data_IF_725955740632
#
_entry.id   IF_725955740632
#
_cell.length_a   1.000
_cell.length_b   1.000
_cell.length_c   1.000
_cell.angle_alpha   90.00
_cell.angle_beta   90.00
_cell.angle_gamma   90.00
#
_symmetry.space_group_name_H-M   'P 1'
#
loop_
_entity.id
_entity.type
_entity.pdbx_description
1 polymer ?
#
# COMPACT_ATOMS: atom_id res chain seq x y z
N UNK A 1 -24.92 7.50 12.86
CA UNK A 1 -24.04 6.40 13.51
C UNK A 1 -23.04 6.78 12.86
N UNK A 2 -21.48 6.78 13.69
CA UNK A 2 -20.49 6.47 13.32
C UNK A 2 -20.05 4.82 12.56
N UNK A 3 -19.23 4.74 11.36
CA UNK A 3 -19.57 3.40 10.65
C UNK A 3 -18.45 2.41 11.36
N UNK A 4 -17.80 2.79 12.30
CA UNK A 4 -16.64 2.02 13.00
C UNK A 4 -16.24 2.92 13.93
N UNK A 5 -16.51 2.43 15.15
CA UNK A 5 -16.17 2.86 16.82
C UNK A 5 -14.23 2.89 17.31
N UNK A 6 -13.72 3.58 18.08
CA UNK A 6 -12.93 3.82 18.77
C UNK A 6 -12.33 1.98 19.11
N UNK A 7 -13.23 1.24 19.99
CA UNK A 7 -13.20 0.24 20.23
C UNK A 7 -12.46 -0.86 19.13
N UNK A 8 -13.22 -0.86 18.27
CA UNK A 8 -13.21 -1.73 16.98
C UNK A 8 -11.58 -1.80 16.45
N UNK A 9 -11.09 0.34 16.23
CA UNK A 9 -9.81 0.51 15.66
C UNK A 9 -8.88 -0.29 16.50
N UNK A 10 -9.02 0.29 17.81
CA UNK A 10 -8.07 -0.49 19.04
C UNK A 10 -8.26 -2.30 18.96
N UNK A 11 -9.13 -3.03 18.95
CA UNK A 11 -8.99 -3.71 18.78
C UNK A 11 -7.96 -5.06 17.16
N UNK A 12 -8.70 -4.41 16.05
CA UNK A 12 -7.58 -3.87 15.22
C UNK A 12 -6.37 -3.59 15.11
N UNK A 13 -5.75 -2.81 15.84
CA UNK A 13 -4.29 -2.90 15.86
C UNK A 13 -3.44 -3.43 16.23
N UNK A 14 -2.13 -3.79 15.86
CA UNK A 14 -1.10 -4.72 15.95
C UNK A 14 -0.27 -4.29 17.24
N UNK A 15 -0.32 -2.43 17.53
CA UNK A 15 0.37 -2.39 18.63
C UNK A 15 -0.54 -0.95 19.28
N UNK A 16 0.18 -0.52 20.16
CA UNK A 16 -0.79 0.66 21.19
C UNK A 16 -1.26 2.08 20.24
N UNK A 17 -1.76 2.38 19.80
CA UNK A 17 -2.78 3.27 19.33
C UNK A 17 -2.52 4.18 19.93
N UNK A 18 -1.89 5.88 19.35
CA UNK A 18 -2.34 6.93 19.66
C UNK A 18 -3.68 7.70 19.66
N UNK A 19 -4.10 7.84 21.04
CA UNK A 19 -5.80 8.21 20.81
C UNK A 19 -6.12 9.44 20.52
N UNK A 20 -5.09 10.47 20.02
CA UNK A 20 -4.91 12.03 19.48
C UNK A 20 -5.42 11.57 18.00
N UNK A 21 -4.34 10.94 17.63
CA UNK A 21 -4.02 10.38 15.75
C UNK A 21 -5.28 9.88 15.49
N UNK A 22 -5.88 8.74 16.28
CA UNK A 22 -6.80 8.10 15.96
C UNK A 22 -8.38 8.78 15.81
N UNK A 23 -8.53 9.39 16.89
CA UNK A 23 -9.91 10.37 17.13
C UNK A 23 -9.73 11.66 15.96
N UNK A 24 -8.88 12.21 16.11
CA UNK A 24 -8.64 13.46 14.59
C UNK A 24 -9.08 12.56 13.24
N UNK A 25 -8.94 11.23 13.11
CA UNK A 25 -9.71 11.15 11.96
C UNK A 25 -10.79 10.38 12.25
N UNK A 26 -11.02 9.73 13.18
CA UNK A 26 -12.66 9.37 13.58
C UNK A 26 -13.25 10.55 13.14
N UNK A 27 -13.29 11.89 14.10
CA UNK A 27 -13.89 12.96 13.72
C UNK A 27 -14.02 13.58 12.89
N UNK A 28 -13.06 13.19 11.84
CA UNK A 28 -13.20 13.87 10.64
C UNK A 28 -14.59 12.90 9.71
N UNK A 29 -13.93 11.59 9.79
CA UNK A 29 -14.71 10.71 9.29
C UNK A 29 -16.66 10.49 10.00
N UNK A 30 -17.09 11.26 10.65
CA UNK A 30 -17.91 11.13 11.36
C UNK A 30 -18.56 12.40 10.47
N UNK A 31 -18.22 13.69 10.24
CA UNK A 31 -17.91 15.15 9.86
C UNK A 31 -18.75 15.04 8.52
N UNK A 32 -17.47 14.81 7.61
CA UNK A 32 -17.17 14.63 6.19
C UNK A 32 -17.29 13.70 5.67
N UNK A 33 -17.33 12.31 5.96
CA UNK A 33 -17.01 11.32 5.22
C UNK A 33 -18.30 11.05 4.98
N UNK A 34 -19.78 11.29 5.25
CA UNK A 34 -20.45 11.33 4.14
C UNK A 34 -20.62 11.84 2.48
N UNK A 35 -20.07 13.53 2.94
CA UNK A 35 -20.19 14.05 1.82
C UNK A 35 -18.76 13.53 0.80
N UNK A 36 -18.09 12.36 0.95
CA UNK A 36 -17.25 11.96 0.40
C UNK A 36 -17.27 10.62 0.08
N UNK A 37 -18.31 9.85 0.11
CA UNK A 37 -18.97 8.54 0.24
C UNK A 37 -18.22 7.76 0.75
N UNK A 38 -17.11 8.05 2.29
CA UNK A 38 -16.82 7.32 2.95
C UNK A 38 -17.20 7.10 4.21
N UNK A 39 -18.30 6.83 3.90
CA UNK A 39 -19.47 6.69 5.01
C UNK A 39 -19.70 4.91 5.17
N UNK A 40 -19.41 4.23 4.12
CA UNK A 40 -20.01 3.08 3.55
C UNK A 40 -18.60 1.74 4.00
N UNK A 41 -18.79 0.55 4.89
CA UNK A 41 -18.41 0.28 5.89
C UNK A 41 -17.19 -0.37 5.02
N UNK A 42 -17.62 -1.12 3.83
CA UNK A 42 -16.28 -1.45 2.65
C UNK A 42 -15.11 -0.39 2.22
N UNK A 43 -15.53 0.37 2.17
CA UNK A 43 -14.52 2.04 1.80
C UNK A 43 -13.80 2.01 3.15
N UNK A 44 -14.58 2.34 4.27
CA UNK A 44 -14.10 2.75 5.54
C UNK A 44 -12.38 1.53 5.84
N UNK A 45 -12.87 0.34 5.46
CA UNK A 45 -12.43 -0.59 5.89
C UNK A 45 -10.70 -0.93 5.14
N UNK A 46 -11.24 -0.44 3.79
CA UNK A 46 -9.65 -0.12 2.52
C UNK A 46 -9.10 1.25 3.38
N UNK A 47 -9.64 2.14 3.43
CA UNK A 47 -9.61 3.07 3.91
C UNK A 47 -8.47 3.22 5.17
N UNK A 48 -8.96 2.89 6.51
CA UNK A 48 -8.06 2.37 7.63
C UNK A 48 -7.08 1.58 7.69
N UNK A 49 -6.98 0.68 6.61
CA UNK A 49 -6.19 -0.76 6.44
C UNK A 49 -5.00 -0.18 5.43
N UNK A 50 -5.09 1.22 4.81
CA UNK A 50 -3.93 2.06 4.34
C UNK A 50 -2.90 2.89 5.74
N UNK A 51 -4.40 4.06 6.29
CA UNK A 51 -3.78 4.46 7.49
C UNK A 51 -3.24 3.97 8.17
N UNK A 52 -3.80 2.54 8.99
CA UNK A 52 -2.73 2.12 9.87
C UNK A 52 -1.27 1.35 9.35
N UNK A 53 -1.33 1.26 8.18
CA UNK A 53 -0.17 0.85 7.64
C UNK A 53 0.86 2.45 7.91
N UNK A 54 0.25 2.88 6.96
CA UNK A 54 1.37 4.23 7.15
C UNK A 54 1.97 5.03 8.00
N UNK A 55 0.79 4.78 9.46
CA UNK A 55 1.29 5.54 10.89
C UNK A 55 1.78 4.64 11.26
N UNK A 56 1.57 3.26 11.48
CA UNK A 56 1.74 2.43 12.51
C UNK A 56 0.83 2.13 13.65
N UNK A 57 -0.41 1.85 13.00
CA UNK A 57 -1.56 1.67 13.59
C UNK A 57 -1.53 2.89 14.28
N UNK A 58 -2.01 4.07 13.65
CA UNK A 58 -1.96 5.68 13.98
C UNK A 58 -1.16 6.01 15.66
N UNK A 59 0.19 5.01 15.52
CA UNK A 59 0.94 5.45 16.40
C UNK A 59 1.99 6.89 16.10
N UNK A 60 1.78 7.35 14.79
CA UNK A 60 2.97 8.09 13.94
C UNK A 60 1.70 9.01 13.23
N UNK A 61 1.89 10.45 13.68
CA UNK A 61 1.18 11.51 12.78
C UNK A 61 2.26 12.26 12.06
N UNK A 62 3.55 11.93 12.09
CA UNK A 62 4.68 12.56 11.53
C UNK A 62 5.77 11.73 11.21
N UNK A 63 6.54 11.89 10.23
CA UNK A 63 7.68 11.35 10.17
C UNK A 63 8.79 11.20 11.24
N UNK A 64 9.06 9.93 11.73
CA UNK A 64 10.27 9.92 12.36
C UNK A 64 11.61 10.80 11.31
N UNK A 65 12.09 11.94 11.97
CA UNK A 65 13.07 12.39 11.59
C UNK A 65 14.51 12.33 11.58
N UNK A 66 15.39 11.75 11.65
CA UNK A 66 16.74 11.80 12.09
C UNK A 66 17.96 11.59 10.46
N UNK A 67 18.24 12.65 10.02
CA UNK A 67 18.54 12.90 8.97
C UNK A 67 19.36 11.65 8.10
N UNK A 68 18.65 10.77 7.43
CA UNK A 68 19.11 9.69 6.70
C UNK A 68 19.63 10.16 5.05
N UNK A 69 20.34 9.45 4.37
CA UNK A 69 20.65 9.56 2.78
C UNK A 69 19.22 9.64 2.43
N UNK A 70 18.32 8.95 2.65
CA UNK A 70 16.74 8.79 2.19
C UNK A 70 16.43 10.04 2.13
N UNK A 71 16.06 10.66 3.02
CA UNK A 71 15.36 11.52 4.46
C UNK A 71 16.40 13.06 3.37
N UNK A 72 17.51 13.00 3.39
CA UNK A 72 18.13 14.23 2.44
C UNK A 72 18.02 14.34 1.06
N UNK A 73 17.29 13.02 0.89
CA UNK A 73 17.24 13.69 -0.96
C UNK A 73 15.37 14.55 -1.14
N UNK A 74 14.57 14.36 -0.50
CA UNK A 74 13.47 14.70 -0.41
C UNK A 74 13.52 16.24 -0.49
N UNK A 75 14.83 17.22 0.20
CA UNK A 75 15.11 18.38 -0.29
C UNK A 75 14.89 18.74 -1.56
N UNK A 76 15.78 18.12 -2.46
CA UNK A 76 15.88 18.55 -3.93
C UNK A 76 14.78 18.31 -4.89
N UNK A 77 13.72 17.25 -4.80
CA UNK A 77 12.39 16.47 -4.72
C UNK A 77 11.50 17.68 -5.41
N UNK A 78 11.96 18.54 -6.55
CA UNK A 78 11.16 19.47 -7.46
C UNK A 78 10.00 18.70 -7.82
N UNK A 79 9.29 17.01 -8.05
CA UNK A 79 8.33 16.30 -8.35
C UNK A 79 7.53 16.60 -7.23
N UNK A 80 7.55 16.52 -6.05
CA UNK A 80 7.11 17.17 -4.27
C UNK A 80 6.90 18.61 -4.72
N UNK A 81 7.12 19.92 -5.44
CA UNK A 81 6.98 21.19 -5.22
C UNK A 81 8.22 21.83 -4.23
N UNK A 82 9.49 20.91 -3.74
CA UNK A 82 10.13 21.15 -3.30
C UNK A 82 11.30 22.26 -4.44
N UNK A 83 12.04 23.14 -3.73
CA UNK A 83 12.85 23.48 -4.09
C UNK A 83 14.08 22.85 -5.33
N UNK A 84 14.83 22.77 -5.84
CA UNK A 84 15.99 22.48 -6.43
C UNK A 84 17.48 22.76 -5.34
N UNK A 85 16.81 23.64 -4.57
CA UNK A 85 18.21 23.84 -3.62
C UNK A 85 18.28 22.95 -2.14
N UNK A 86 19.36 22.48 -2.03
CA UNK A 86 19.34 21.86 -0.11
C UNK A 86 19.04 22.60 0.90
N UNK A 87 17.89 23.40 0.95
CA UNK A 87 17.56 24.68 1.58
C UNK A 87 16.79 24.24 2.77
N UNK A 88 16.54 23.22 2.84
CA UNK A 88 15.44 22.37 4.44
C UNK A 88 13.86 22.15 3.81
N UNK A 89 13.56 22.20 2.97
CA UNK A 89 12.71 22.14 2.26
C UNK A 89 11.78 20.58 2.73
N UNK A 90 13.10 19.42 2.65
CA UNK A 90 12.63 18.36 3.09
C UNK A 90 12.33 17.71 4.18
N UNK A 91 12.74 18.61 5.21
CA UNK A 91 12.91 18.59 6.56
C UNK A 91 10.89 19.34 6.77
N UNK A 92 11.10 20.58 6.23
CA UNK A 92 9.82 21.58 6.22
C UNK A 92 8.87 20.82 5.85
N UNK A 93 9.03 20.00 5.04
CA UNK A 93 7.39 19.64 4.31
C UNK A 93 7.64 17.82 3.99
N UNK A 94 8.47 17.72 5.71
CA UNK A 94 8.66 15.75 5.57
C UNK A 94 6.72 15.19 5.92
N UNK A 95 6.64 14.16 6.23
CA UNK A 95 5.64 13.15 6.20
C UNK A 95 4.55 13.62 7.94
N UNK A 96 3.57 14.07 7.13
CA UNK A 96 2.03 14.46 8.45
C UNK A 96 1.37 13.55 8.31
N UNK A 97 0.41 13.58 9.57
CA UNK A 97 -0.85 13.26 9.20
C UNK A 97 -0.88 11.57 9.24
N UNK A 98 -1.76 11.07 9.38
CA UNK A 98 -2.19 8.83 9.56
C UNK A 98 -2.01 8.73 7.91
N UNK A 99 -1.96 9.64 6.95
CA UNK A 99 -1.40 9.20 5.40
C UNK A 99 -0.20 9.57 4.72
N UNK A 100 0.74 10.24 5.68
CA UNK A 100 2.05 10.69 5.70
C UNK A 100 2.29 11.33 4.30
N UNK A 101 1.59 13.01 4.25
CA UNK A 101 1.90 13.65 2.76
C UNK A 101 3.16 14.41 3.26
N UNK A 102 3.65 13.90 1.95
CA UNK A 102 5.37 14.87 2.33
C UNK A 102 5.75 15.77 0.70
N UNK A 103 6.25 16.80 0.87
CA UNK A 103 6.31 18.10 0.02
C UNK A 103 5.60 18.59 -0.25
N UNK A 104 6.17 19.87 -0.93
CA UNK A 104 5.56 21.42 -0.61
C UNK A 104 4.22 21.46 -1.78
N UNK A 105 4.14 20.95 -2.30
CA UNK A 105 2.89 20.76 -3.64
C UNK A 105 1.78 19.83 -3.01
N UNK A 106 1.83 19.28 -1.91
CA UNK A 106 1.37 18.63 -1.01
C UNK A 106 0.33 19.44 -0.05
N UNK A 107 0.96 20.29 0.33
CA UNK A 107 0.83 21.16 1.64
C UNK A 107 0.08 21.90 0.54
N UNK A 108 0.40 22.77 -0.52
CA UNK A 108 -0.30 23.61 -1.36
C UNK A 108 -1.65 23.05 -1.57
N UNK A 109 -1.82 21.48 -2.49
CA UNK A 109 -3.27 21.04 -2.62
C UNK A 109 -4.07 20.70 -1.58
N UNK A 110 -3.68 20.02 -0.47
CA UNK A 110 -4.15 19.80 0.90
C UNK A 110 -5.03 21.18 1.36
N UNK A 111 -4.16 22.51 1.46
CA UNK A 111 -4.69 24.02 1.60
C UNK A 111 -5.81 24.30 0.78
N UNK A 112 -5.37 24.10 -0.69
CA UNK A 112 -6.57 24.68 -1.99
C UNK A 112 -7.87 23.51 -1.98
N UNK A 113 -7.90 22.69 -1.57
CA UNK A 113 -8.68 21.46 -1.14
C UNK A 113 -9.71 21.77 -0.33
N UNK A 114 -9.17 22.54 0.89
CA UNK A 114 -9.51 22.62 1.77
C UNK A 114 -10.37 23.86 2.14
N UNK A 115 -9.95 25.06 1.30
CA UNK A 115 -10.65 26.62 0.54
C UNK A 115 -11.39 26.22 -0.31
N UNK A 116 -11.62 25.19 -1.36
CA UNK A 116 -12.59 24.84 -2.25
C UNK A 116 -13.77 23.83 -1.26
N UNK A 117 -13.44 23.99 -0.17
CA UNK A 117 -14.72 22.77 0.99
C UNK A 117 -14.82 23.99 1.80
N UNK A 118 -14.62 25.62 1.74
CA UNK A 118 -14.87 26.42 2.80
C UNK A 118 -14.59 26.16 4.10
N UNK A 119 -13.25 25.75 3.93
CA UNK A 119 -13.34 25.33 5.86
C UNK A 119 -12.75 26.40 6.37
N UNK A 120 -11.63 27.09 5.13
CA UNK A 120 -11.03 28.18 5.57
C UNK A 120 -9.79 27.77 6.43
N UNK A 121 -8.65 27.29 5.72
CA UNK A 121 -7.53 26.59 5.85
C UNK A 121 -6.49 27.58 6.75
N UNK A 122 -5.66 27.80 7.47
CA UNK A 122 -4.30 28.74 7.69
C UNK A 122 -3.54 28.26 6.27
N UNK A 123 -2.45 29.19 6.15
CA UNK A 123 -0.85 28.67 4.98
C UNK A 123 -0.34 27.48 5.31
N UNK A 124 -0.67 26.69 5.09
CA UNK A 124 0.29 24.94 5.43
C UNK A 124 1.80 25.25 4.97
N UNK A 125 1.77 26.30 4.12
CA UNK A 125 3.40 26.31 3.42
C UNK A 125 3.61 27.25 4.22
N UNK A 126 3.58 27.96 4.85
CA UNK A 126 4.09 29.05 5.96
C UNK A 126 4.70 28.38 6.72
N UNK A 127 3.42 27.83 8.19
CA UNK A 127 3.29 26.87 8.68
C UNK A 127 3.33 25.13 8.83
N UNK A 128 3.90 24.38 7.80
CA UNK A 128 3.30 23.26 7.77
C UNK A 128 2.97 22.10 8.92
N UNK A 129 3.71 22.57 10.22
CA UNK A 129 3.15 21.55 11.88
C UNK A 129 1.66 22.14 11.66
N UNK A 130 1.00 23.24 11.23
CA UNK A 130 -0.62 23.03 11.41
C UNK A 130 -1.35 22.28 10.83
N UNK A 131 -0.33 21.44 9.97
CA UNK A 131 -1.35 20.12 9.76
C UNK A 131 -1.79 18.99 10.77
N UNK A 132 -0.79 18.53 11.60
CA UNK A 132 -0.96 17.99 12.87
C UNK A 132 -1.84 18.69 13.69
N UNK A 133 -2.87 19.51 13.31
CA UNK A 133 -3.73 20.02 14.44
C UNK A 133 -5.16 19.67 13.86
N UNK A 134 -6.07 19.55 14.84
CA UNK A 134 -7.56 19.24 14.33
C UNK A 134 -8.17 20.42 13.95
N UNK A 135 -9.16 20.48 12.91
CA UNK A 135 -9.57 19.07 12.17
C UNK A 135 -8.78 19.45 11.10
N UNK A 136 -7.36 19.48 11.23
CA UNK A 136 -6.56 19.44 9.92
C UNK A 136 -6.10 17.71 9.67
N UNK A 137 -5.49 17.43 10.86
CA UNK A 137 -4.71 15.75 10.76
C UNK A 137 -5.86 15.08 10.16
N UNK A 138 -7.30 14.91 10.86
CA UNK A 138 -8.22 14.28 10.03
C UNK A 138 -8.38 14.21 8.91
N UNK A 139 -8.68 15.42 8.38
CA UNK A 139 -9.25 15.82 7.46
C UNK A 139 -7.74 15.60 5.81
N UNK A 140 -6.58 15.37 5.93
CA UNK A 140 -5.40 14.77 5.57
C UNK A 140 -5.96 13.51 4.82
N UNK A 141 -6.10 12.77 5.50
CA UNK A 141 -6.34 11.67 4.47
C UNK A 141 -7.76 11.54 4.09
N UNK A 142 -8.93 12.12 3.85
CA UNK A 142 -9.78 12.30 3.46
C UNK A 142 -9.49 12.81 1.94
N UNK A 143 -9.11 13.46 2.11
CA UNK A 143 -8.46 14.82 0.73
C UNK A 143 -7.84 13.93 -0.06
N UNK A 144 -6.62 13.44 0.48
CA UNK A 144 -5.91 12.12 0.12
C UNK A 144 -6.67 11.47 -1.08
N UNK A 145 -7.95 10.23 -0.12
CA UNK A 145 -7.90 9.52 -0.76
C UNK A 145 -9.66 9.89 -1.62
N UNK A 146 -9.85 11.03 -1.49
CA UNK A 146 -11.06 11.95 -2.56
C UNK A 146 -10.28 12.25 -3.76
N UNK A 147 -9.16 13.16 -3.98
CA UNK A 147 -8.61 13.63 -4.67
C UNK A 147 -7.74 12.39 -5.94
N UNK A 148 -7.29 11.20 -5.12
CA UNK A 148 -7.33 9.75 -6.06
C UNK A 148 -8.48 9.04 -6.31
N UNK A 149 -9.45 9.69 -6.08
CA UNK A 149 -10.81 8.90 -6.43
C UNK A 149 -10.50 7.13 -5.73
N UNK A 150 -10.16 6.86 -4.53
CA UNK A 150 -9.64 5.86 -4.14
C UNK A 150 -11.14 5.10 -4.23
N UNK A 151 -12.22 5.70 -3.74
CA UNK A 151 -13.45 5.06 -3.26
C UNK A 151 -13.65 4.20 -4.76
N UNK A 152 -13.34 4.29 -5.69
CA UNK A 152 -13.74 3.24 -7.03
C UNK A 152 -12.93 2.05 -6.94
N UNK A 153 -11.68 1.92 -6.46
CA UNK A 153 -11.37 0.79 -6.13
C UNK A 153 -11.34 0.15 -4.59
N UNK A 154 -12.00 0.88 -4.06
CA UNK A 154 -12.17 0.17 -2.95
C UNK A 154 -14.05 -0.42 -2.78
N UNK A 155 -14.31 0.14 -3.65
CA UNK A 155 -15.57 -0.83 -4.08
C UNK A 155 -15.70 -2.22 -4.88
N UNK A 156 -14.54 -2.20 -5.60
CA UNK A 156 -14.11 -2.98 -6.63
C UNK A 156 -12.90 -4.12 -5.51
N UNK A 157 -13.31 -3.66 -4.08
CA UNK A 157 -12.24 -4.26 -3.58
C UNK A 157 -10.74 -4.61 -3.47
N UNK A 158 -10.35 -3.65 -4.53
CA UNK A 158 -9.05 -3.62 -4.82
C UNK A 158 -7.66 -3.18 -3.99
N UNK A 159 -7.29 -3.45 -2.96
CA UNK A 159 -6.50 -3.10 -2.55
C UNK A 159 -5.22 -2.93 -3.03
N UNK A 160 -4.74 -3.94 -3.95
CA UNK A 160 -3.45 -4.14 -4.37
C UNK A 160 -2.93 -2.85 -5.23
N UNK A 161 -4.17 -1.66 -6.12
CA UNK A 161 -4.70 -0.93 -7.00
C UNK A 161 -4.36 0.50 -5.78
N UNK A 162 -5.18 0.66 -4.60
CA UNK A 162 -5.33 1.61 -3.62
C UNK A 162 -3.55 1.56 -3.09
N UNK A 163 -2.95 0.66 -2.87
CA UNK A 163 -1.43 0.69 -2.57
C UNK A 163 -0.42 1.15 -3.26
N UNK A 164 -1.19 0.64 -4.88
CA UNK A 164 -0.03 1.71 -5.79
C UNK A 164 -0.63 2.63 -5.55
N UNK A 165 -1.54 3.17 -5.98
CA UNK A 165 -1.84 4.71 -5.67
C UNK A 165 -1.01 5.90 -4.74
N UNK A 166 -1.29 5.02 -3.22
CA UNK A 166 -0.93 5.52 -2.56
C UNK A 166 1.15 5.65 -2.38
N UNK A 167 1.67 4.19 -2.25
CA UNK A 167 2.87 4.13 -2.29
C UNK A 167 3.76 4.10 -3.83
N UNK A 168 3.08 4.89 -4.61
CA UNK A 168 3.86 4.20 -6.23
C UNK A 168 4.23 3.04 -6.62
N UNK A 169 3.93 2.31 -5.52
CA UNK A 169 4.23 0.87 -5.39
C UNK A 169 3.49 -0.52 -4.37
N UNK A 170 4.09 -1.91 -4.52
CA UNK A 170 3.18 -2.62 -3.64
C UNK A 170 4.02 -2.95 -2.54
N UNK A 171 4.77 -1.99 -1.99
CA UNK A 171 5.68 -1.96 -0.83
C UNK A 171 4.76 -2.33 0.10
N UNK A 172 4.62 -2.99 1.51
CA UNK A 172 3.50 -3.01 1.84
C UNK A 172 2.37 -3.76 2.08
N UNK A 173 2.59 -4.28 1.09
CA UNK A 173 1.10 -4.78 0.76
C UNK A 173 0.25 -6.03 1.63
N UNK A 174 1.02 -7.03 2.03
CA UNK A 174 1.00 -8.03 2.93
C UNK A 174 0.23 -6.99 4.59
N UNK A 175 1.18 -6.37 4.46
CA UNK A 175 0.85 -5.96 6.31
C UNK A 175 -0.68 -4.94 6.14
N UNK A 176 -1.03 -4.49 4.86
CA UNK A 176 -2.25 -3.45 4.63
C UNK A 176 -3.17 -4.68 4.14
N UNK A 177 -3.05 -5.67 3.63
CA UNK A 177 -4.28 -6.74 3.55
C UNK A 177 -4.86 -7.34 4.81
N UNK A 178 -3.17 -7.65 5.71
CA UNK A 178 -3.77 -7.77 7.14
C UNK A 178 -4.61 -7.12 7.58
N UNK A 179 -3.94 -5.81 7.86
CA UNK A 179 -5.19 -4.87 8.68
C UNK A 179 -6.90 -5.05 8.24
N UNK A 180 -6.80 -4.63 6.22
CA UNK A 180 -8.20 -4.58 6.30
C UNK A 180 -8.80 -5.77 6.55
N UNK A 181 -8.22 -7.16 6.79
CA UNK A 181 -8.83 -8.65 7.10
C UNK A 181 -9.00 -8.35 9.19
N UNK A 182 -8.40 -7.74 9.73
CA UNK A 182 -8.05 -7.09 11.10
C UNK A 182 -9.68 -6.35 10.83
N UNK A 183 -9.90 -5.06 10.44
CA UNK A 183 -10.17 -3.82 10.19
C UNK A 183 -12.10 -5.00 9.75
N UNK A 184 -11.91 -5.68 8.82
CA UNK A 184 -13.33 -6.36 8.40
C UNK A 184 -13.82 -7.36 9.56
N UNK A 185 -13.26 -7.51 10.38
CA UNK A 185 -13.92 -8.49 11.18
C UNK A 185 -14.28 -7.89 12.14
N UNK A 186 -13.60 -6.75 12.83
CA UNK A 186 -13.84 -6.11 14.23
C UNK A 186 -15.03 -5.43 13.38
N UNK A 187 -15.57 -4.82 12.18
CA UNK A 187 -16.59 -4.74 12.05
C UNK A 187 -18.08 -5.31 11.73
N UNK A 188 -18.06 -6.16 11.35
CA UNK A 188 -18.63 -7.77 11.13
C UNK A 188 -18.56 -8.16 13.21
N UNK A 189 -18.25 -7.90 13.68
CA UNK A 189 -18.24 -8.19 15.04
C UNK A 189 -17.51 -9.68 15.20
N UNK A 190 -16.55 -9.88 14.53
CA UNK A 190 -15.41 -10.69 14.79
C UNK A 190 -14.35 -9.96 15.69
N UNK A 191 -13.36 -11.22 16.72
CA UNK A 191 -12.04 -10.73 16.85
C UNK A 191 -10.91 -10.63 15.96
N UNK A 192 -9.89 -10.22 15.53
CA UNK A 192 -9.17 -10.31 14.61
C UNK A 192 -7.93 -11.28 14.97
N UNK A 193 -8.41 -12.47 15.26
CA UNK A 193 -7.57 -13.75 15.51
C UNK A 193 -7.61 -14.54 14.75
N UNK A 194 -6.30 -15.37 14.43
CA UNK A 194 -6.61 -17.01 13.90
C UNK A 194 -7.96 -17.90 13.79
N UNK A 195 -8.48 -17.74 15.55
CA UNK A 195 -9.31 -18.66 15.52
C UNK A 195 -11.08 -17.97 15.21
N UNK A 196 -10.76 -16.90 15.04
CA UNK A 196 -12.19 -16.07 14.40
C UNK A 196 -11.71 -15.86 12.90
N UNK A 197 -10.69 -16.38 12.12
CA UNK A 197 -10.65 -16.03 11.03
C UNK A 197 -11.13 -17.39 10.44
N UNK A 198 -10.80 -18.21 11.08
CA UNK A 198 -11.07 -19.73 10.50
C UNK A 198 -12.84 -20.21 11.40
N UNK A 199 -13.15 -18.98 12.23
CA UNK A 199 -14.80 -19.49 12.33
C UNK A 199 -15.60 -18.51 11.38
N UNK A 200 -15.03 -17.53 10.38
CA UNK A 200 -15.44 -16.64 9.86
C UNK A 200 -15.65 -17.31 8.31
N UNK A 201 -14.57 -18.10 7.68
CA UNK A 201 -14.12 -19.12 7.00
C UNK A 201 -15.39 -20.57 6.74
N UNK A 202 -15.09 -20.75 7.73
CA UNK A 202 -16.25 -21.85 8.24
C UNK A 202 -17.70 -21.47 7.89
N UNK A 203 -18.13 -20.54 8.75
CA UNK A 203 -19.60 -19.86 8.57
C UNK A 203 -19.93 -19.13 6.90
N UNK A 204 -19.10 -19.40 6.30
CA UNK A 204 -18.86 -18.87 5.00
C UNK A 204 -18.93 -19.89 4.38
N UNK A 205 -18.15 -21.05 4.36
CA UNK A 205 -17.99 -22.59 3.45
C UNK A 205 -17.00 -22.18 2.24
N UNK A 206 -15.90 -21.16 3.04
CA UNK A 206 -14.54 -21.25 2.89
C UNK A 206 -13.81 -22.20 2.71
N UNK A 207 -12.49 -22.52 2.33
CA UNK A 207 -10.96 -23.11 3.14
C UNK A 207 -10.80 -22.19 4.37
N UNK A 208 -10.65 -23.41 5.58
CA UNK A 208 -10.14 -23.07 6.70
C UNK A 208 -8.42 -23.03 6.77
N UNK A 209 -8.35 -21.73 6.44
CA UNK A 209 -6.58 -21.78 6.34
C UNK A 209 -6.27 -21.05 7.44
N UNK A 210 -6.72 -20.26 8.13
CA UNK A 210 -6.94 -19.25 9.17
C UNK A 210 -6.11 -17.89 8.10
N UNK A 211 -6.06 -17.81 6.52
CA UNK A 211 -5.70 -17.27 5.99
C UNK A 211 -6.60 -15.92 5.51
N UNK A 212 -6.58 -14.72 5.54
CA UNK A 212 -6.91 -13.57 4.39
C UNK A 212 -6.82 -13.68 2.95
N UNK A 213 -6.91 -14.36 2.48
CA UNK A 213 -6.63 -14.81 0.90
C UNK A 213 -7.58 -13.86 -0.06
N UNK A 214 -7.43 -14.56 -1.03
CA UNK A 214 -8.33 -13.43 -1.82
C UNK A 214 -9.70 -14.24 -1.81
N UNK A 215 -10.19 -15.19 -1.50
CA UNK A 215 -11.79 -15.99 -1.45
C UNK A 215 -11.97 -15.41 -0.17
N UNK A 216 -11.67 -15.24 1.34
CA UNK A 216 -11.79 -14.59 2.48
C UNK A 216 -11.95 -13.11 2.65
N UNK A 217 -10.94 -12.11 1.42
CA UNK A 217 -11.39 -11.04 1.25
C UNK A 217 -12.59 -10.67 0.57
N UNK A 218 -12.92 -11.51 -0.20
CA UNK A 218 -13.84 -11.61 -1.31
C UNK A 218 -15.11 -11.17 -0.19
N UNK A 219 -15.54 -12.29 0.52
CA UNK A 219 -16.34 -12.56 1.02
C UNK A 219 -16.83 -11.56 2.48
N UNK A 220 -15.42 -11.17 3.03
CA UNK A 220 -15.67 -10.15 3.80
C UNK A 220 -15.90 -8.82 3.45
N UNK A 221 -15.69 -8.35 2.08
CA UNK A 221 -16.19 -7.70 1.25
C UNK A 221 -17.41 -7.43 1.10
N UNK A 222 -18.04 -8.64 0.74
CA UNK A 222 -19.55 -8.60 0.49
C UNK A 222 -20.52 -8.60 1.83
N UNK A 223 -19.85 -9.12 2.89
CA UNK A 223 -20.61 -9.03 4.13
C UNK A 223 -20.52 -7.16 4.87
N UNK A 224 -19.14 -6.95 4.33
CA UNK A 224 -19.65 -5.41 4.43
C UNK A 224 -19.88 -4.58 3.60
N UNK A 225 -20.63 -4.96 2.83
CA UNK A 225 -21.48 -3.89 1.47
C UNK A 225 -23.01 -4.32 1.91
N UNK A 226 -23.11 -5.54 2.68
CA UNK A 226 -24.15 -5.73 3.11
C UNK A 226 -24.82 -4.59 4.65
N UNK A 227 -23.75 -4.61 5.44
CA UNK A 227 -24.01 -3.87 6.26
C UNK A 227 -24.50 -2.01 5.74
N UNK A 228 -24.06 -1.87 4.78
CA UNK A 228 -24.64 -0.55 3.75
C UNK A 228 -25.97 -0.45 3.83
N UNK A 229 -26.42 -1.83 3.88
CA UNK A 229 -27.69 -1.40 3.04
C UNK A 229 -28.10 -1.84 1.28
N UNK A 230 -26.83 -1.70 1.15
CA UNK A 230 -26.67 -1.73 -0.31
C UNK A 230 -27.10 -3.11 -1.01
N UNK A 231 -28.05 -3.40 -1.76
CA UNK A 231 -28.21 -4.54 -2.32
C UNK A 231 -26.68 -5.32 -2.79
N UNK A 232 -26.78 -6.61 -3.00
CA UNK A 232 -25.57 -7.41 -3.26
C UNK A 232 -25.64 -7.16 -4.79
N UNK A 233 -26.15 -7.13 -5.65
CA UNK A 233 -26.01 -6.59 -7.19
C UNK A 233 -24.36 -6.28 -7.86
N UNK A 234 -23.87 -5.37 -6.94
CA UNK A 234 -22.31 -4.88 -7.52
C UNK A 234 -21.32 -5.71 -6.76
N UNK A 235 -21.42 -6.60 -6.52
CA UNK A 235 -20.64 -7.84 -5.31
C UNK A 235 -20.32 -9.25 -6.65
N UNK A 236 -21.27 -9.00 -7.29
CA UNK A 236 -20.95 -9.88 -8.62
C UNK A 236 -19.84 -9.95 -9.66
N UNK A 237 -19.67 -8.55 -10.11
CA UNK A 237 -18.54 -8.53 -10.97
C UNK A 237 -16.70 -7.94 -10.44
N UNK A 238 -16.43 -8.75 -9.18
CA UNK A 238 -15.25 -8.16 -8.64
C UNK A 238 -14.75 -9.53 -8.31
N UNK A 239 -15.15 -10.79 -8.79
CA UNK A 239 -13.77 -11.67 -8.83
C UNK A 239 -12.80 -11.48 -9.74
N UNK A 240 -11.77 -11.84 -9.25
CA UNK A 240 -10.31 -11.48 -9.98
C UNK A 240 -10.66 -13.06 -10.68
N UNK A 241 -10.01 -12.63 -11.74
CA UNK A 241 -9.39 -13.98 -12.98
C UNK A 241 -8.25 -15.06 -11.32
N UNK A 242 -9.15 -16.04 -11.56
CA UNK A 242 -8.42 -17.31 -10.68
C UNK A 242 -7.02 -17.64 -11.87
N UNK A 243 -5.93 -17.35 -11.34
CA UNK A 243 -4.56 -17.61 -11.89
C UNK A 243 -4.57 -19.27 -11.27
N UNK A 244 -4.87 -19.75 -12.65
CA UNK A 244 -4.38 -21.71 -12.41
C UNK A 244 -2.60 -21.76 -11.72
N UNK A 245 -3.21 -22.48 -9.93
CA UNK A 245 -2.16 -22.81 -9.47
C UNK A 245 -1.57 -24.09 -10.84
N UNK A 246 -0.13 -23.81 -11.09
CA UNK A 246 1.10 -25.11 -11.55
C UNK A 246 1.53 -25.41 -10.34
N UNK A 247 2.15 -27.10 -10.33
CA UNK A 247 2.17 -27.77 -9.51
C UNK A 247 3.61 -27.33 -8.74
N UNK A 248 3.65 -26.94 -7.27
CA UNK A 248 4.97 -26.72 -6.80
C UNK A 248 6.05 -27.92 -6.48
N UNK A 249 7.13 -27.53 -7.02
CA UNK A 249 7.94 -28.57 -6.19
C UNK A 249 8.79 -28.82 -4.76
N UNK A 250 9.07 -29.32 -3.97
CA UNK A 250 8.97 -29.76 -2.79
C UNK A 250 10.05 -29.34 -2.15
N UNK A 251 9.68 -28.56 -0.75
CA UNK A 251 10.36 -27.68 0.36
C UNK A 251 11.87 -28.41 0.75
N UNK A 252 12.97 -28.05 0.44
CA UNK A 252 14.33 -28.23 0.45
C UNK A 252 15.10 -27.32 0.49
N UNK A 253 14.75 -25.90 -0.33
CA UNK A 253 16.17 -24.88 -0.53
C UNK A 253 15.89 -23.64 0.05
N UNK A 254 15.25 -23.29 1.37
CA UNK A 254 14.43 -21.98 1.51
C UNK A 254 15.91 -21.77 3.14
N UNK A 255 16.34 -22.56 3.48
CA UNK A 255 17.00 -22.38 4.55
C UNK A 255 18.27 -21.91 4.54
N UNK A 256 19.23 -21.80 2.89
CA UNK A 256 20.58 -21.48 2.99
C UNK A 256 20.53 -19.89 2.52
N UNK A 257 19.67 -19.18 1.73
CA UNK A 257 19.44 -17.92 1.56
C UNK A 257 19.39 -16.60 2.59
N UNK A 258 18.36 -17.15 3.70
CA UNK A 258 18.08 -16.30 4.66
C UNK A 258 19.42 -16.08 5.40
N UNK A 259 20.77 -16.31 4.95
CA UNK A 259 21.85 -15.79 6.36
C UNK A 259 22.71 -14.94 5.59
N UNK A 260 22.44 -14.40 4.27
CA UNK A 260 23.17 -13.36 3.63
C UNK A 260 22.35 -12.32 3.08
N UNK A 261 21.10 -12.18 3.24
CA UNK A 261 20.03 -11.08 2.48
C UNK A 261 19.68 -10.01 3.71
N UNK A 262 20.49 -10.16 4.87
CA UNK A 262 20.06 -9.18 6.10
C UNK A 262 20.68 -8.08 6.12
N UNK A 263 20.86 -7.15 5.43
CA UNK A 263 22.08 -6.05 4.82
C UNK A 263 21.27 -4.88 3.51
N UNK A 264 19.99 -5.59 3.10
CA UNK A 264 20.02 -4.70 2.08
C UNK A 264 18.37 -4.56 2.29
N UNK A 265 17.74 -3.80 3.98
CA UNK A 265 16.42 -4.01 4.30
C UNK A 265 16.51 -2.24 3.91
N UNK A 266 16.46 -1.49 3.08
CA UNK A 266 16.12 -0.11 2.95
C UNK A 266 16.55 0.16 1.66
N UNK A 267 15.63 1.07 1.05
CA UNK A 267 16.00 1.81 -0.39
C UNK A 267 15.28 1.39 -1.90
N UNK A 268 15.11 1.55 -2.29
CA UNK A 268 15.41 2.35 -3.73
C UNK A 268 13.77 1.50 -4.74
N UNK A 269 12.41 2.26 -4.66
CA UNK A 269 11.65 2.75 -5.92
C UNK A 269 12.69 3.62 -6.93
N UNK A 270 12.32 2.59 -8.20
CA UNK A 270 12.62 3.52 -9.62
C UNK A 270 14.26 2.97 -10.45
N UNK A 271 13.62 2.22 -11.44
CA UNK A 271 14.57 1.96 -12.35
C UNK A 271 14.56 0.86 -13.28
N UNK A 272 13.52 1.31 -14.65
CA UNK A 272 13.65 0.15 -15.34
C UNK A 272 14.74 -0.96 -15.75
N UNK A 273 14.34 -1.96 -15.93
CA UNK A 273 15.22 -2.89 -16.52
C UNK A 273 15.77 -2.66 -17.91
N UNK A 274 17.13 -2.21 -17.92
CA UNK A 274 17.67 -1.80 -19.92
C UNK A 274 18.20 -1.21 -19.33
N UNK A 275 20.02 -1.08 -19.59
CA UNK A 275 21.14 -0.69 -19.71
C UNK A 275 22.03 -0.10 -18.37
N UNK A 276 22.70 -0.96 -18.17
CA UNK A 276 23.99 -0.73 -17.49
C UNK A 276 25.04 0.19 -17.96
N UNK A 277 24.94 1.22 -17.96
CA UNK A 277 25.80 2.50 -18.81
C UNK A 277 27.38 2.58 -18.13
N UNK A 278 28.08 2.47 -18.91
CA UNK A 278 29.64 1.92 -18.69
C UNK A 278 30.30 2.53 -16.87
N UNK A 279 29.45 3.76 -16.93
CA UNK A 279 29.88 4.20 -15.74
C UNK A 279 29.69 3.51 -14.50
N UNK A 280 29.00 2.49 -13.99
CA UNK A 280 28.82 1.75 -13.18
C UNK A 280 29.89 0.71 -13.28
N UNK A 281 31.24 0.36 -13.67
CA UNK A 281 32.17 -0.21 -13.47
C UNK A 281 33.72 0.86 -13.45
N UNK A 282 33.63 2.15 -13.06
CA UNK A 282 34.36 2.89 -12.39
C UNK A 282 34.63 2.82 -11.11
N UNK A 283 36.22 2.41 -11.38
CA UNK A 283 37.05 2.21 -9.37
C UNK A 283 36.56 0.51 -9.07
N UNK A 284 36.28 0.14 -9.82
CA UNK A 284 36.26 -1.28 -9.66
C UNK A 284 37.40 -2.38 -10.45
N UNK A 285 37.27 -3.25 -9.28
CA UNK A 285 39.30 -4.31 -9.68
C UNK A 285 38.80 -5.03 -11.10
N UNK A 286 39.71 -4.92 -11.90
CA UNK A 286 40.05 -5.40 -13.10
C UNK A 286 39.44 -7.02 -13.14
N UNK A 287 39.94 -7.42 -12.48
CA UNK A 287 39.41 -8.68 -11.62
C UNK A 287 37.72 -8.77 -11.73
N UNK A 288 37.42 -8.18 -10.80
CA UNK A 288 35.60 -8.33 -10.85
C UNK A 288 34.87 -7.68 -11.89
N UNK A 289 35.44 -6.89 -12.41
CA UNK A 289 34.76 -6.26 -13.93
C UNK A 289 35.10 -7.60 -14.95
N UNK A 290 35.99 -8.65 -14.70
CA UNK A 290 36.19 -9.74 -15.61
C UNK A 290 35.12 -10.94 -15.37
N UNK A 291 34.72 -10.93 -14.34
CA UNK A 291 33.95 -12.29 -13.35
C UNK A 291 32.48 -11.94 -14.07
N UNK A 292 32.14 -10.43 -13.60
CA UNK A 292 31.01 -9.97 -14.28
C UNK A 292 30.36 -10.22 -15.69
N UNK A 293 31.68 -9.22 -16.74
CA UNK A 293 31.24 -9.74 -17.94
C UNK A 293 30.77 -11.10 -18.72
N UNK A 294 32.13 -12.15 -17.46
CA UNK A 294 31.67 -13.63 -17.89
C UNK A 294 30.26 -14.19 -17.49
N UNK A 295 30.06 -13.35 -16.38
CA UNK A 295 28.74 -13.94 -16.07
C UNK A 295 27.04 -13.41 -16.66
N UNK A 296 27.28 -12.31 -17.34
CA UNK A 296 26.25 -11.55 -18.00
C UNK A 296 26.55 -12.32 -19.63
N UNK A 297 27.48 -12.61 -20.01
CA UNK A 297 27.64 -13.26 -21.47
C UNK A 297 27.30 -14.99 -21.16
N UNK A 298 27.41 -15.60 -19.60
CA UNK A 298 26.60 -16.83 -19.64
C UNK A 298 25.18 -16.55 -19.56
N UNK A 299 24.92 -15.87 -18.62
CA UNK A 299 23.25 -15.17 -18.95
C UNK A 299 22.34 -14.83 -20.00
N UNK A 300 23.46 -13.98 -21.06
CA UNK A 300 22.78 -14.12 -22.33
C UNK A 300 22.57 -15.26 -23.07
N UNK A 301 24.20 -16.14 -23.08
CA UNK A 301 23.92 -17.49 -23.96
C UNK A 301 23.41 -18.72 -23.12
N UNK A 302 22.51 -18.15 -21.53
CA UNK A 302 21.43 -19.00 -21.36
C UNK A 302 20.44 -18.57 -21.96
N UNK A 303 19.55 -16.80 -21.91
CA UNK A 303 18.48 -16.98 -22.31
C UNK A 303 18.27 -17.40 -23.81
N UNK A 304 18.97 -17.18 -24.50
CA UNK A 304 19.20 -17.65 -25.86
C UNK A 304 18.87 -19.02 -26.83
N UNK A 305 19.67 -19.73 -25.60
CA UNK A 305 19.51 -21.20 -25.36
C UNK A 305 17.47 -21.97 -25.19
N UNK A 306 17.09 -21.01 -23.89
CA UNK A 306 16.32 -20.68 -23.65
C UNK A 306 15.12 -20.32 -24.14
N UNK A 307 15.34 -19.52 -25.24
CA UNK A 307 14.47 -19.02 -26.05
C UNK A 307 14.28 -19.60 -27.34
N UNK A 308 15.82 -20.17 -28.26
CA UNK A 308 15.33 -21.28 -28.52
C UNK A 308 14.72 -22.78 -28.55
N UNK A 309 15.05 -23.39 -27.20
CA UNK A 309 13.97 -24.18 -26.60
C UNK A 309 12.74 -23.83 -26.47
N UNK A 310 12.40 -22.52 -26.07
CA UNK A 310 10.70 -22.27 -25.89
C UNK A 310 10.54 -22.35 -27.67
N UNK A 311 10.70 -21.75 -28.11
CA UNK A 311 10.34 -21.66 -29.82
C UNK A 311 10.12 -23.21 -30.58
N UNK A 312 11.07 -23.78 -30.17
CA UNK A 312 11.14 -25.30 -30.40
C UNK A 312 9.79 -25.98 -29.99
N UNK A 313 9.66 -25.62 -28.64
CA UNK A 313 8.46 -26.26 -28.12
C UNK A 313 6.95 -25.97 -28.15
N UNK A 314 7.44 -24.59 -28.58
CA UNK A 314 5.89 -23.96 -28.87
C UNK A 314 5.65 -24.64 -30.44
N UNK A 315 6.41 -24.47 -31.52
CA UNK A 315 6.37 -25.38 -32.78
C UNK A 315 5.95 -26.31 -33.12
N UNK A 316 6.18 -27.41 -31.76
CA UNK A 316 5.43 -28.74 -31.57
C UNK A 316 4.49 -28.87 -31.43
N UNK A 317 4.24 -27.92 -30.08
CA UNK A 317 2.56 -27.97 -30.26
C UNK A 317 1.50 -27.39 -30.93
N UNK A 318 2.24 -26.17 -31.82
CA UNK A 318 1.84 -25.98 -32.20
C UNK A 318 1.00 -26.74 -33.78
N UNK A 319 2.18 -27.62 -34.32
CA UNK A 319 1.80 -28.95 -35.16
C UNK A 319 1.24 -29.90 -35.35
N UNK A 320 0.73 -30.06 -33.26
CA UNK A 320 -0.04 -30.82 -33.00
C UNK A 320 -1.64 -30.65 -32.93
N UNK A 321 -1.89 -29.16 -32.90
CA UNK A 321 -3.16 -28.68 -32.78
C UNK A 321 -3.51 -27.89 -34.06
N UNK A 322 -3.16 -27.59 -34.92
CA UNK A 322 -3.72 -27.83 -36.17
C UNK A 322 -3.51 -28.88 -37.27
N UNK A 323 -4.54 -29.58 -37.81
CA UNK A 323 -5.27 -30.32 -38.96
C UNK A 323 -4.72 -29.64 -40.09
#
# INVERSE_FOLDING_TARGET
>A
MSVITAAQIRAAAKSRVNEGNMNSVLVALDEFGLGLGLNRPHRVAHFLAQLMHESGAFRFDQEIWGPTAAQARYDTRTDLGNTPAADGDGYLYRGRAGIQITGKANYEAFRDWCSQKGFNPPDFVAQPDLVNTDPWEGLVPLWYWSARNLNAYADRNDIETITKKINGGKNGLADRIDYYGRIALVMLGYQPTEADIRRYQSERGLDIDGDVGPKTRAALHTDLLALSGASVQMAAFSAAPVTEEKPVVPVAVETQVKRKFNIFGLFGGGGSFGGLGLAAFAGMDWQVVAVLAVVILLTLILGLLLQNSIVSAVGKIRAAVEP
#
